data_IF_670658610003
#
_entry.id   IF_670658610003
#
_cell.length_a   1.000
_cell.length_b   1.000
_cell.length_c   1.000
_cell.angle_alpha   90.00
_cell.angle_beta   90.00
_cell.angle_gamma   90.00
#
_symmetry.space_group_name_H-M   'P 1'
#
loop_
_entity.id
_entity.type
_entity.pdbx_description
1 polymer ?
#
# COMPACT_ATOMS: atom_id res chain seq x y z
N UNK A 1 -17.20 16.34 -28.23
CA UNK A 1 -16.82 14.69 -28.12
C UNK A 1 -17.96 14.00 -26.95
N UNK A 2 -18.41 12.86 -27.68
CA UNK A 2 -19.21 12.36 -26.56
C UNK A 2 -18.63 11.51 -25.00
N UNK A 3 -19.16 12.54 -24.17
CA UNK A 3 -18.77 11.76 -22.77
C UNK A 3 -19.06 10.24 -22.30
N UNK A 4 -17.88 9.67 -22.35
CA UNK A 4 -17.89 7.83 -22.39
C UNK A 4 -17.87 7.83 -20.83
N UNK A 5 -17.75 8.68 -19.67
CA UNK A 5 -18.28 8.44 -18.28
C UNK A 5 -18.89 9.11 -17.43
N UNK A 6 -18.99 8.49 -16.51
CA UNK A 6 -20.26 9.68 -15.98
C UNK A 6 -19.61 10.97 -15.04
N UNK A 7 -20.44 12.40 -14.98
CA UNK A 7 -20.27 13.60 -15.04
C UNK A 7 -19.74 13.81 -13.35
N UNK A 8 -20.10 12.71 -12.34
CA UNK A 8 -19.37 13.01 -11.30
C UNK A 8 -17.70 12.49 -10.67
N UNK A 9 -17.16 11.74 -11.99
CA UNK A 9 -15.62 11.94 -12.52
C UNK A 9 -15.18 12.96 -12.61
N UNK A 10 -15.83 14.23 -12.90
CA UNK A 10 -15.12 15.29 -13.71
C UNK A 10 -14.33 15.75 -12.35
N UNK A 11 -14.84 16.49 -11.24
CA UNK A 11 -14.64 17.10 -10.43
C UNK A 11 -13.17 16.18 -9.80
N UNK A 12 -13.40 15.00 -9.63
CA UNK A 12 -12.27 14.18 -8.43
C UNK A 12 -11.45 13.92 -9.68
N UNK A 13 -11.10 14.13 -11.16
CA UNK A 13 -10.23 13.88 -12.17
C UNK A 13 -9.15 15.06 -12.43
N UNK A 14 -10.42 16.26 -12.35
CA UNK A 14 -9.56 17.44 -12.13
C UNK A 14 -8.66 18.11 -11.20
N UNK A 15 -9.49 17.47 -9.70
CA UNK A 15 -8.01 17.75 -8.36
C UNK A 15 -6.91 16.39 -8.87
N UNK A 16 -7.50 15.74 -9.01
CA UNK A 16 -5.96 14.76 -9.43
C UNK A 16 -5.22 15.33 -10.54
N UNK A 17 -5.49 15.85 -11.58
CA UNK A 17 -4.70 16.35 -12.64
C UNK A 17 -4.08 17.48 -11.98
N UNK A 18 -4.76 18.31 -11.50
CA UNK A 18 -4.35 19.67 -11.12
C UNK A 18 -3.32 19.77 -9.58
N UNK A 19 -4.30 19.38 -8.64
CA UNK A 19 -3.63 19.13 -7.26
C UNK A 19 -2.71 18.17 -6.59
N UNK A 20 -3.11 16.62 -7.46
CA UNK A 20 -1.48 15.73 -7.20
C UNK A 20 -0.47 15.32 -8.22
N UNK A 21 -1.23 15.20 -9.24
CA UNK A 21 0.05 15.30 -10.39
C UNK A 21 0.46 16.78 -10.79
N UNK A 22 -0.41 17.61 -10.75
CA UNK A 22 0.31 18.77 -10.82
C UNK A 22 0.47 19.08 -12.45
N UNK A 23 -0.12 18.64 -13.33
CA UNK A 23 0.48 18.67 -14.67
C UNK A 23 -0.32 20.31 -15.05
N UNK A 24 1.17 20.56 -15.84
CA UNK A 24 1.51 21.99 -16.73
C UNK A 24 1.27 21.67 -18.38
N UNK A 25 0.81 22.69 -18.42
CA UNK A 25 1.13 23.01 -20.52
C UNK A 25 2.14 22.42 -20.94
N UNK A 26 1.58 21.45 -21.90
CA UNK A 26 2.20 21.04 -23.30
C UNK A 26 3.09 19.79 -22.13
N UNK A 27 2.88 19.52 -21.09
CA UNK A 27 3.27 18.62 -20.70
C UNK A 27 2.78 16.89 -21.32
N UNK A 28 3.61 15.99 -21.48
CA UNK A 28 2.85 14.32 -22.16
C UNK A 28 2.57 14.10 -20.56
N UNK A 29 1.21 13.41 -20.78
CA UNK A 29 0.63 12.63 -19.61
C UNK A 29 0.27 11.40 -20.41
N UNK A 30 0.83 10.03 -19.94
CA UNK A 30 0.59 8.72 -19.97
C UNK A 30 -0.51 7.79 -19.00
N UNK A 31 -1.59 7.91 -19.43
CA UNK A 31 -2.58 7.16 -19.00
C UNK A 31 -2.89 5.45 -19.57
N UNK A 32 -1.86 4.69 -18.60
CA UNK A 32 -2.73 3.05 -18.68
C UNK A 32 -3.62 2.67 -18.01
N UNK A 33 -4.59 1.63 -18.74
CA UNK A 33 -5.68 1.02 -18.21
C UNK A 33 -5.90 -0.10 -18.70
N UNK A 34 -6.95 -0.88 -18.10
CA UNK A 34 -7.53 -2.02 -18.32
C UNK A 34 -8.77 -1.56 -19.13
N UNK A 35 -9.64 -2.47 -20.38
CA UNK A 35 -10.76 -2.70 -20.72
C UNK A 35 -11.97 -3.06 -20.07
N UNK A 36 -11.41 -2.84 -17.80
CA UNK A 36 -12.55 -3.12 -17.01
C UNK A 36 -13.46 -1.51 -16.90
N UNK A 37 -14.51 -1.43 -16.60
CA UNK A 37 -15.55 -0.99 -16.55
C UNK A 37 -15.30 0.74 -15.70
N UNK A 38 -14.99 0.07 -14.20
CA UNK A 38 -14.14 1.16 -13.00
C UNK A 38 -13.08 2.16 -14.04
N UNK A 39 -12.31 1.36 -14.01
CA UNK A 39 -10.76 1.92 -14.36
C UNK A 39 -11.20 2.27 -16.14
N UNK A 40 -11.82 2.14 -16.66
CA UNK A 40 -11.53 2.72 -17.74
C UNK A 40 -12.12 3.99 -17.82
N UNK A 41 -13.50 4.23 -17.18
CA UNK A 41 -14.42 5.53 -16.58
C UNK A 41 -13.46 6.40 -16.34
N UNK A 42 -12.84 5.99 -15.08
CA UNK A 42 -12.00 6.69 -14.38
C UNK A 42 -10.74 7.41 -15.13
N UNK A 43 -9.67 6.65 -16.00
CA UNK A 43 -8.39 6.69 -17.09
C UNK A 43 -9.08 7.74 -18.26
N UNK A 44 -10.32 7.47 -18.82
CA UNK A 44 -11.46 8.53 -19.41
C UNK A 44 -11.75 10.26 -18.50
N UNK A 45 -11.86 10.40 -17.93
CA UNK A 45 -12.30 11.30 -17.15
C UNK A 45 -10.46 12.01 -16.75
N UNK A 46 -9.57 11.40 -16.49
CA UNK A 46 -8.32 11.38 -16.37
C UNK A 46 -7.94 12.26 -17.63
N UNK A 47 -8.07 11.67 -18.51
CA UNK A 47 -7.75 11.80 -19.55
C UNK A 47 -8.01 13.31 -20.60
N UNK A 48 -9.15 13.73 -19.97
CA UNK A 48 -9.92 14.67 -20.19
C UNK A 48 -9.51 16.10 -19.21
N UNK A 49 -9.38 15.31 -17.66
CA UNK A 49 -8.92 16.47 -17.27
C UNK A 49 -7.40 16.74 -17.36
N UNK A 50 -6.29 15.92 -17.66
CA UNK A 50 -5.00 16.52 -17.72
C UNK A 50 -5.04 17.26 -19.27
N UNK A 51 -5.95 17.39 -20.22
CA UNK A 51 -6.31 17.91 -21.44
C UNK A 51 -6.62 19.73 -20.93
N UNK A 52 -7.53 19.81 -20.01
CA UNK A 52 -8.27 20.80 -19.36
C UNK A 52 -7.07 21.73 -18.66
N UNK A 53 -6.10 21.04 -18.32
CA UNK A 53 -5.16 21.34 -17.62
C UNK A 53 -4.21 22.03 -18.49
N UNK A 54 -4.16 21.46 -19.96
CA UNK A 54 -3.16 22.04 -20.88
C UNK A 54 -2.13 20.91 -21.57
N UNK A 55 -2.23 19.51 -20.60
CA UNK A 55 -1.09 18.70 -21.19
C UNK A 55 -1.62 17.73 -22.42
N UNK A 56 -0.98 17.29 -22.55
CA UNK A 56 -1.24 16.12 -23.90
C UNK A 56 -1.18 14.75 -23.55
N UNK A 57 -2.45 14.33 -23.29
CA UNK A 57 -2.50 13.27 -23.20
C UNK A 57 -2.58 12.13 -23.91
N UNK A 58 -1.79 10.85 -23.78
CA UNK A 58 -1.97 9.69 -24.06
C UNK A 58 -2.86 8.73 -23.23
N UNK A 59 -3.67 7.84 -23.62
CA UNK A 59 -4.31 7.25 -23.48
C UNK A 59 -3.94 5.48 -23.86
N UNK A 60 -3.36 4.65 -23.17
CA UNK A 60 -3.07 3.22 -23.34
C UNK A 60 -3.70 2.17 -22.66
N UNK A 61 -4.45 1.09 -23.80
CA UNK A 61 -5.70 0.22 -22.82
C UNK A 61 -4.50 -1.13 -23.41
N UNK A 62 -4.59 -1.95 -22.01
CA UNK A 62 -3.59 -3.27 -21.75
C UNK A 62 -5.24 -4.20 -21.43
N UNK A 63 -5.31 -5.77 -21.59
CA UNK A 63 -5.52 -6.51 -20.61
C UNK A 63 -5.04 -6.62 -19.35
N UNK A 64 -6.11 -6.78 -18.68
CA UNK A 64 -5.76 -6.50 -16.98
C UNK A 64 -4.81 -7.90 -16.70
N UNK A 65 -4.21 -7.54 -15.80
CA UNK A 65 -2.61 -8.27 -15.66
C UNK A 65 -2.15 -8.14 -13.75
N UNK A 66 -2.38 -9.62 -14.03
CA UNK A 66 -1.99 -9.97 -12.41
C UNK A 66 -0.79 -9.92 -11.34
N UNK A 67 0.00 -9.90 -10.36
CA UNK A 67 1.18 -10.05 -10.35
C UNK A 67 2.42 -11.06 -10.89
N UNK A 68 2.46 -11.97 -11.47
CA UNK A 68 1.98 -12.91 -12.50
C UNK A 68 2.70 -12.60 -13.65
N UNK A 69 2.13 -11.88 -14.42
CA UNK A 69 1.67 -11.24 -15.95
C UNK A 69 2.88 -10.15 -16.35
N UNK A 70 3.16 -10.39 -17.44
CA UNK A 70 3.97 -9.18 -17.76
C UNK A 70 3.19 -7.94 -18.43
N UNK A 71 3.54 -6.80 -18.68
CA UNK A 71 3.04 -5.53 -19.22
C UNK A 71 3.05 -5.91 -20.86
N UNK A 72 2.00 -5.52 -21.64
CA UNK A 72 2.05 -4.98 -23.11
C UNK A 72 3.36 -4.32 -23.27
N UNK A 73 4.32 -5.31 -24.36
CA UNK A 73 5.46 -4.40 -24.95
C UNK A 73 5.54 -3.17 -25.55
N UNK A 74 3.98 -2.87 -26.12
CA UNK A 74 3.78 -1.46 -26.57
C UNK A 74 3.54 -0.41 -25.25
N UNK A 75 2.88 -1.04 -24.09
CA UNK A 75 2.70 0.12 -22.44
C UNK A 75 4.26 0.14 -22.06
N UNK A 76 5.13 -0.86 -22.03
CA UNK A 76 6.28 -0.29 -21.87
C UNK A 76 7.29 0.37 -22.76
N UNK A 77 6.83 0.49 -24.11
CA UNK A 77 7.66 1.35 -24.96
C UNK A 77 6.91 2.94 -25.16
N UNK A 78 5.80 2.69 -24.82
CA UNK A 78 5.59 3.85 -24.10
C UNK A 78 5.86 4.89 -22.98
N UNK A 79 6.15 4.13 -22.19
CA UNK A 79 6.76 4.47 -20.51
C UNK A 79 8.08 4.96 -21.03
N UNK A 80 8.67 4.06 -22.11
CA UNK A 80 10.58 4.37 -22.23
C UNK A 80 10.20 5.43 -23.05
N UNK A 81 9.18 6.53 -23.85
CA UNK A 81 9.45 7.33 -24.39
C UNK A 81 9.12 9.00 -23.63
N UNK A 82 10.03 8.32 -22.23
CA UNK A 82 10.09 9.44 -20.87
C UNK A 82 8.56 10.34 -20.69
N UNK A 83 7.29 10.12 -20.73
CA UNK A 83 6.14 10.85 -20.20
C UNK A 83 6.62 11.96 -19.23
N UNK A 84 6.16 13.04 -18.70
CA UNK A 84 6.33 14.14 -17.75
C UNK A 84 5.61 13.31 -16.23
N UNK A 85 4.32 12.70 -16.83
CA UNK A 85 3.35 12.24 -15.65
C UNK A 85 2.96 10.99 -16.09
N UNK A 86 3.03 9.69 -15.49
CA UNK A 86 2.37 8.65 -15.39
C UNK A 86 1.35 8.00 -14.53
N UNK A 87 0.28 7.79 -15.41
CA UNK A 87 -0.90 7.49 -14.32
C UNK A 87 -1.63 5.65 -14.59
N UNK A 88 -1.00 4.77 -13.80
CA UNK A 88 -1.48 3.87 -13.31
C UNK A 88 -3.04 3.47 -13.06
N UNK A 89 -3.67 3.21 -13.96
CA UNK A 89 -5.33 3.30 -13.39
C UNK A 89 -5.82 1.61 -13.90
N UNK A 90 -5.16 0.60 -13.13
CA UNK A 90 -5.46 -0.63 -13.11
C UNK A 90 -6.74 -1.55 -12.43
N UNK A 91 -7.06 -2.33 -12.99
CA UNK A 91 -7.98 -3.30 -12.33
C UNK A 91 -7.62 -3.95 -11.38
N UNK A 92 -6.33 -4.69 -11.81
CA UNK A 92 -5.13 -4.94 -10.86
C UNK A 92 -3.81 -4.70 -10.59
N UNK A 93 -2.86 -5.31 -11.52
CA UNK A 93 -1.71 -4.80 -12.09
C UNK A 93 -1.30 -3.94 -12.90
N UNK A 94 -0.08 -3.33 -13.25
CA UNK A 94 0.47 -3.19 -14.40
C UNK A 94 1.33 -4.31 -15.17
N UNK A 95 1.52 -5.00 -14.40
CA UNK A 95 2.14 -5.61 -15.17
C UNK A 95 3.93 -6.00 -14.75
N UNK A 96 4.54 -6.88 -15.30
CA UNK A 96 5.78 -6.50 -14.96
C UNK A 96 6.56 -6.35 -16.36
N UNK A 97 8.02 -5.57 -15.94
CA UNK A 97 8.65 -5.29 -17.09
C UNK A 97 9.62 -6.51 -17.92
N UNK A 98 8.97 -7.30 -18.39
CA UNK A 98 10.07 -8.13 -19.12
C UNK A 98 11.26 -7.72 -19.50
N UNK A 99 11.57 -7.28 -20.47
CA UNK A 99 12.63 -6.66 -20.72
C UNK A 99 13.78 -6.26 -19.49
N UNK A 100 13.20 -5.20 -18.59
CA UNK A 100 13.54 -4.70 -17.25
C UNK A 100 14.04 -6.46 -16.12
N UNK A 101 13.67 -7.43 -16.14
CA UNK A 101 14.05 -8.27 -15.50
C UNK A 101 14.76 -9.00 -16.20
N UNK A 102 14.95 -8.96 -17.19
CA UNK A 102 15.99 -9.51 -17.91
C UNK A 102 17.39 -8.99 -18.43
N UNK A 103 16.97 -7.49 -18.06
CA UNK A 103 18.45 -6.70 -18.67
C UNK A 103 18.50 -5.38 -17.89
N UNK A 104 18.39 -5.02 -16.26
CA UNK A 104 17.54 -4.07 -15.36
C UNK A 104 18.30 -3.40 -15.73
N UNK A 105 17.82 -2.02 -15.77
CA UNK A 105 18.02 -0.49 -15.96
C UNK A 105 18.83 0.02 -14.95
N UNK A 106 20.26 0.78 -15.01
CA UNK A 106 20.88 0.97 -14.20
C UNK A 106 21.36 2.68 -14.43
N UNK A 107 21.40 3.12 -13.48
CA UNK A 107 21.88 4.82 -13.21
C UNK A 107 22.60 4.22 -11.84
N UNK A 108 23.63 5.61 -11.52
CA UNK A 108 24.72 5.28 -10.51
C UNK A 108 25.32 3.89 -9.18
N UNK A 109 25.01 3.04 -10.48
CA UNK A 109 25.24 1.65 -9.96
C UNK A 109 23.89 0.99 -9.32
N UNK A 110 22.73 1.49 -9.33
CA UNK A 110 21.92 1.14 -9.00
C UNK A 110 21.12 0.59 -9.84
N UNK A 111 20.12 -0.81 -9.69
CA UNK A 111 19.69 -1.51 -10.88
C UNK A 111 17.98 -1.60 -10.30
N UNK A 112 16.86 -1.46 -11.22
CA UNK A 112 15.81 -1.35 -11.72
C UNK A 112 15.33 -2.22 -12.78
N UNK A 113 14.15 -3.20 -12.09
CA UNK A 113 13.67 -4.59 -13.43
C UNK A 113 12.52 -4.13 -14.08
N UNK A 114 12.49 -2.69 -13.30
CA UNK A 114 11.28 -1.85 -13.97
C UNK A 114 11.15 -0.67 -15.13
N UNK A 115 11.22 0.01 -15.79
CA UNK A 115 11.33 1.30 -16.65
C UNK A 115 10.79 2.16 -15.65
N UNK A 116 9.09 1.69 -15.62
CA UNK A 116 8.51 2.23 -14.84
C UNK A 116 9.57 3.04 -13.23
N UNK A 117 10.34 2.41 -12.44
CA UNK A 117 10.64 2.63 -11.51
C UNK A 117 12.38 3.17 -11.83
N UNK A 118 12.83 2.98 -12.63
CA UNK A 118 13.79 3.59 -12.99
C UNK A 118 13.79 4.89 -13.99
N UNK A 119 12.21 5.74 -14.16
CA UNK A 119 12.35 6.98 -14.46
C UNK A 119 11.44 7.36 -12.92
N UNK A 120 10.97 6.88 -12.27
CA UNK A 120 10.39 7.56 -11.30
C UNK A 120 11.60 7.83 -10.42
N UNK A 121 12.12 6.42 -9.42
CA UNK A 121 13.46 6.53 -8.66
C UNK A 121 14.29 6.85 -9.16
N UNK A 122 14.90 6.17 -9.85
CA UNK A 122 16.19 6.20 -10.53
C UNK A 122 16.29 7.48 -11.15
N UNK A 123 16.03 7.62 -12.26
CA UNK A 123 16.32 9.02 -13.28
C UNK A 123 15.31 10.14 -12.50
N UNK A 124 14.57 10.17 -11.97
CA UNK A 124 14.00 10.93 -11.54
C UNK A 124 13.45 12.00 -12.77
N UNK A 125 12.87 11.84 -13.58
CA UNK A 125 12.40 12.19 -14.78
C UNK A 125 10.78 12.41 -14.70
N UNK A 126 10.22 11.18 -14.17
CA UNK A 126 9.00 11.23 -14.15
C UNK A 126 7.91 11.27 -12.85
N UNK A 127 7.27 11.69 -13.18
CA UNK A 127 6.03 11.52 -11.41
C UNK A 127 4.86 10.62 -12.27
N UNK A 128 4.04 10.37 -10.94
CA UNK A 128 2.96 9.50 -11.37
C UNK A 128 2.10 8.78 -9.98
N UNK A 129 0.95 8.09 -10.75
CA UNK A 129 0.37 7.60 -9.93
C UNK A 129 -0.30 6.39 -10.20
N UNK A 130 -0.15 5.75 -9.31
CA UNK A 130 -0.40 4.25 -9.03
C UNK A 130 -2.09 3.66 -8.61
N UNK A 131 -3.08 3.25 -9.14
CA UNK A 131 -4.57 2.70 -8.23
C UNK A 131 -4.95 1.34 -8.70
N UNK A 132 -3.76 0.32 -8.26
CA UNK A 132 -4.14 -1.07 -8.19
C UNK A 132 -6.03 -1.60 -7.74
N UNK A 133 -6.81 -2.01 -8.28
CA UNK A 133 -7.99 -2.44 -8.05
C UNK A 133 -8.67 -1.28 -7.65
N UNK A 134 -8.98 0.42 -7.83
CA UNK A 134 -9.95 0.93 -7.91
C UNK A 134 -10.87 0.55 -8.01
N UNK A 135 -12.15 1.08 -7.63
CA UNK A 135 -13.69 1.25 -7.94
C UNK A 135 -13.98 2.83 -8.18
N UNK A 136 -15.22 2.90 -9.31
CA UNK A 136 -15.67 3.93 -8.86
C UNK A 136 -16.27 4.43 -7.85
N UNK A 137 -16.59 3.89 -7.19
CA UNK A 137 -16.99 4.25 -5.60
C UNK A 137 -15.75 4.63 -4.57
N UNK A 138 -14.74 3.97 -4.71
CA UNK A 138 -13.79 4.46 -4.09
C UNK A 138 -13.20 6.10 -4.93
N UNK A 139 -12.79 5.46 -6.03
CA UNK A 139 -12.79 7.20 -6.36
C UNK A 139 -13.54 8.63 -6.36
N UNK A 140 -15.01 8.57 -6.56
CA UNK A 140 -15.16 9.37 -6.45
C UNK A 140 -15.42 9.91 -4.72
N UNK A 141 -15.22 8.70 -3.91
CA UNK A 141 -14.91 9.45 -2.55
C UNK A 141 -14.40 9.94 -1.80
N UNK A 142 -13.42 9.47 -2.37
CA UNK A 142 -11.46 9.49 -1.78
C UNK A 142 -11.09 10.38 -2.52
N UNK A 143 -10.83 10.69 -3.94
CA UNK A 143 -9.99 11.52 -4.64
C UNK A 143 -10.51 13.32 -4.74
N UNK A 144 -11.77 13.03 -4.65
CA UNK A 144 -11.85 14.46 -4.20
C UNK A 144 -11.35 14.87 -2.54
N UNK A 145 -10.22 15.61 -2.10
CA UNK A 145 -9.89 16.04 -1.18
C UNK A 145 -9.20 17.44 -0.55
N UNK A 146 -9.03 17.57 0.25
CA UNK A 146 -8.20 19.00 0.48
C UNK A 146 -6.32 17.98 0.87
N UNK A 147 -5.74 18.15 -0.47
CA UNK A 147 -4.49 17.80 -1.01
C UNK A 147 -3.69 18.45 0.54
N UNK A 148 -3.63 19.42 0.01
CA UNK A 148 -2.84 20.94 0.99
C UNK A 148 -2.84 20.47 2.29
N UNK A 149 -3.77 20.71 3.27
CA UNK A 149 -4.21 19.73 4.17
C UNK A 149 -3.74 18.43 4.77
N UNK A 150 -4.29 17.47 3.85
CA UNK A 150 -3.71 15.98 3.83
C UNK A 150 -1.77 16.28 4.10
N UNK A 151 -1.36 16.80 3.01
CA UNK A 151 0.15 16.93 2.80
C UNK A 151 0.74 17.87 4.21
N UNK A 152 -0.30 18.99 4.71
CA UNK A 152 0.22 19.55 5.98
C UNK A 152 0.34 18.22 6.93
N UNK A 153 -0.78 17.84 7.10
CA UNK A 153 -0.91 16.80 8.02
C UNK A 153 0.22 15.74 8.14
N UNK A 154 0.79 14.79 6.98
CA UNK A 154 1.64 14.01 6.75
C UNK A 154 2.70 14.54 6.98
N UNK A 155 3.55 16.26 6.64
CA UNK A 155 4.70 16.28 6.85
C UNK A 155 4.31 16.84 8.18
N UNK A 156 3.43 17.00 9.24
CA UNK A 156 3.63 17.51 10.62
C UNK A 156 3.83 16.21 11.56
N UNK A 157 2.98 14.89 11.11
CA UNK A 157 3.07 13.50 11.77
C UNK A 157 4.63 12.74 11.65
N UNK A 158 5.26 13.48 10.22
CA UNK A 158 6.40 13.17 9.54
C UNK A 158 7.81 13.67 10.70
N UNK A 159 7.23 14.87 11.12
CA UNK A 159 8.09 15.78 11.94
C UNK A 159 8.19 15.38 13.47
N UNK A 160 7.46 14.39 13.74
CA UNK A 160 6.92 14.26 15.20
C UNK A 160 7.95 12.75 15.53
N UNK A 161 7.74 12.17 14.10
CA UNK A 161 8.84 10.57 14.12
C UNK A 161 10.33 11.07 14.47
N UNK A 162 11.03 12.51 14.18
CA UNK A 162 12.15 12.82 13.85
C UNK A 162 12.93 12.64 15.48
N UNK A 163 14.00 11.41 15.77
CA UNK A 163 14.60 11.33 17.00
C UNK A 163 13.59 10.38 17.89
N UNK A 164 12.04 10.23 17.61
CA UNK A 164 11.56 9.17 17.74
C UNK A 164 12.09 7.72 18.38
N UNK A 165 12.24 6.89 19.47
CA UNK A 165 12.87 5.67 19.52
C UNK A 165 11.58 4.32 19.40
N UNK A 166 10.54 4.71 20.14
CA UNK A 166 9.79 3.79 19.78
C UNK A 166 8.22 4.35 19.67
N UNK A 167 7.16 3.35 19.05
CA UNK A 167 5.63 3.75 19.13
C UNK A 167 5.18 2.93 20.06
N UNK A 168 4.07 3.38 20.97
CA UNK A 168 3.37 2.10 21.84
C UNK A 168 1.54 2.73 21.11
N UNK A 169 1.06 1.09 20.39
CA UNK A 169 -0.26 1.78 20.22
C UNK A 169 -1.44 0.61 20.91
N UNK A 170 -2.08 1.03 21.26
CA UNK A 170 -3.22 0.48 22.15
C UNK A 170 -4.91 0.92 21.34
N UNK A 171 -5.62 -0.51 21.33
CA UNK A 171 -6.72 -0.39 20.58
C UNK A 171 -7.81 -0.62 21.79
N UNK A 172 -9.00 -0.42 21.05
CA UNK A 172 -10.75 -1.30 21.80
C UNK A 172 -10.56 -2.50 21.86
N UNK A 173 -10.17 -3.02 20.70
CA UNK A 173 -10.23 -4.50 20.39
C UNK A 173 -9.41 -5.19 21.00
N UNK A 174 -8.26 -4.70 21.59
CA UNK A 174 -7.08 -5.48 22.33
C UNK A 174 -5.65 -5.55 22.17
N UNK A 175 -5.59 -4.57 21.21
CA UNK A 175 -3.93 -4.22 20.48
C UNK A 175 -3.78 -3.64 21.94
N UNK A 176 -2.13 -4.44 22.32
CA UNK A 176 -1.17 -3.15 22.97
C UNK A 176 -0.21 -3.74 22.37
N UNK A 177 0.74 -3.14 21.80
CA UNK A 177 2.19 -3.46 21.40
C UNK A 177 2.89 -2.26 21.16
N UNK A 178 4.47 -2.95 21.67
CA UNK A 178 5.21 -1.78 21.49
C UNK A 178 6.69 -1.97 20.32
N UNK A 179 6.20 -0.51 19.73
CA UNK A 179 7.06 -0.90 18.21
C UNK A 179 8.10 0.12 18.49
N UNK A 180 9.43 -0.27 18.39
CA UNK A 180 10.51 0.18 18.51
C UNK A 180 11.19 0.32 17.25
N UNK A 181 11.76 1.76 16.92
CA UNK A 181 11.87 2.48 15.70
C UNK A 181 12.92 3.59 15.75
N UNK A 182 13.73 3.47 16.41
CA UNK A 182 15.19 4.29 16.79
C UNK A 182 16.13 3.94 15.11
N UNK A 183 16.27 5.32 15.19
CA UNK A 183 17.15 5.52 13.29
C UNK A 183 16.20 5.11 12.27
N UNK A 184 14.50 4.50 11.91
CA UNK A 184 14.15 5.20 10.99
C UNK A 184 13.68 6.29 10.45
N UNK A 185 12.92 6.09 9.19
CA UNK A 185 12.72 7.04 8.54
C UNK A 185 11.25 6.68 8.35
N UNK A 186 10.12 7.74 8.63
CA UNK A 186 9.06 6.97 8.02
C UNK A 186 8.99 7.70 6.64
N UNK A 187 7.64 7.07 5.53
CA UNK A 187 7.70 7.53 4.39
C UNK A 187 6.10 8.03 4.90
N UNK A 188 5.74 8.80 3.66
CA UNK A 188 4.62 9.30 3.44
C UNK A 188 3.77 9.26 2.32
N UNK A 189 2.42 9.23 2.23
CA UNK A 189 1.82 8.73 0.67
C UNK A 189 0.52 9.96 0.72
N UNK A 190 1.30 11.30 0.53
CA UNK A 190 0.76 12.51 1.15
C UNK A 190 -0.49 12.91 -0.56
N UNK A 191 -0.36 12.83 -1.11
CA UNK A 191 -0.54 12.93 -2.25
C UNK A 191 0.04 14.35 -3.52
N UNK A 192 1.06 14.67 -3.02
CA UNK A 192 1.82 15.60 -3.74
C UNK A 192 3.07 15.27 -4.29
N UNK A 193 2.54 14.46 -5.21
CA UNK A 193 3.44 14.01 -7.01
C UNK A 193 3.29 15.23 -8.08
N UNK A 194 4.19 16.14 -7.18
CA UNK A 194 3.92 17.73 -8.56
C UNK A 194 5.32 17.68 -8.91
N UNK A 195 6.49 16.59 -8.14
CA UNK A 195 7.95 17.42 -8.43
C UNK A 195 8.35 15.69 -9.36
N UNK A 196 8.76 15.93 -10.36
CA UNK A 196 9.84 14.37 -10.92
C UNK A 196 10.42 13.59 -9.96
N UNK A 197 10.28 12.48 -9.90
CA UNK A 197 10.75 11.44 -9.06
C UNK A 197 9.75 11.63 -7.83
N UNK A 198 8.63 11.85 -7.84
CA UNK A 198 7.79 11.43 -6.95
C UNK A 198 6.26 10.82 -7.52
N UNK A 199 5.34 9.70 -6.67
CA UNK A 199 4.52 9.44 -7.11
C UNK A 199 4.11 8.54 -5.78
N UNK A 200 2.65 8.02 -6.06
CA UNK A 200 2.41 7.32 -5.00
C UNK A 200 0.83 6.33 -5.30
N UNK A 201 0.27 5.93 -4.18
CA UNK A 201 -0.86 5.68 -4.82
C UNK A 201 -2.38 6.77 -4.57
N UNK A 202 -3.34 5.75 -5.37
CA UNK A 202 -4.46 7.09 -5.46
C UNK A 202 -5.64 5.69 -5.03
N UNK A 203 -6.28 6.00 -3.98
CA UNK A 203 -6.28 7.20 -2.31
C UNK A 203 -4.79 7.36 -1.80
N UNK A 204 -4.60 8.48 -1.60
CA UNK A 204 -3.74 8.59 -1.13
C UNK A 204 -3.93 9.15 0.91
N UNK A 205 -3.20 9.12 1.62
CA UNK A 205 -3.08 9.31 3.20
C UNK A 205 -2.95 8.51 3.73
N UNK A 206 -1.79 8.40 4.07
CA UNK A 206 -0.98 7.79 5.18
C UNK A 206 0.17 8.71 5.68
N UNK A 207 0.90 8.18 6.80
CA UNK A 207 2.16 8.20 7.06
C UNK A 207 2.68 6.76 7.51
N UNK A 208 3.97 6.31 7.38
CA UNK A 208 4.13 4.58 7.70
C UNK A 208 5.87 4.37 7.83
N UNK A 209 6.27 4.04 8.86
CA UNK A 209 7.44 3.59 9.14
C UNK A 209 7.45 1.79 9.23
N UNK A 210 9.07 1.57 8.78
CA UNK A 210 9.34 0.24 9.74
C UNK A 210 9.67 0.26 10.70
N UNK A 211 9.39 -0.72 11.60
CA UNK A 211 9.48 -1.21 12.68
C UNK A 211 11.07 -1.75 12.84
N UNK A 212 12.02 -1.94 13.92
CA UNK A 212 13.19 -2.41 14.15
C UNK A 212 13.02 -4.28 13.64
N UNK A 213 13.74 -4.62 12.80
CA UNK A 213 13.27 -6.02 12.93
C UNK A 213 14.15 -6.97 14.14
N UNK A 214 13.02 -7.80 14.63
CA UNK A 214 13.49 -8.41 15.73
C UNK A 214 13.18 -7.86 16.86
N UNK A 215 12.32 -6.65 17.44
CA UNK A 215 12.35 -5.82 18.45
C UNK A 215 10.74 -5.38 18.84
N UNK A 216 10.04 -5.68 18.06
CA UNK A 216 8.39 -5.36 18.33
C UNK A 216 8.00 -6.88 19.09
N UNK A 217 7.10 -6.08 20.20
CA UNK A 217 6.65 -6.64 21.63
C UNK A 217 5.21 -6.44 22.12
N UNK A 218 4.29 -7.66 21.80
CA UNK A 218 2.87 -7.38 22.31
C UNK A 218 1.89 -8.34 21.74
N UNK A 219 1.10 -7.45 21.47
CA UNK A 219 -0.65 -8.21 20.54
C UNK A 219 -1.11 -7.22 19.94
N UNK A 220 -1.28 -7.90 18.54
CA UNK A 220 -2.08 -6.99 17.41
C UNK A 220 -3.20 -7.28 17.41
N UNK A 221 -4.84 -6.67 17.05
CA UNK A 221 -5.88 -7.44 17.00
C UNK A 221 -6.75 -6.76 15.87
N UNK A 222 -6.22 -7.32 14.66
CA UNK A 222 -6.99 -6.71 13.33
C UNK A 222 -8.81 -6.86 13.58
N UNK A 223 -9.28 -6.03 13.66
CA UNK A 223 -10.33 -5.87 13.39
C UNK A 223 -11.08 -4.70 12.41
N UNK A 224 -10.49 -4.73 11.74
CA UNK A 224 -10.82 -3.68 9.83
C UNK A 224 -10.99 -4.80 9.01
N UNK A 225 -10.08 -4.60 8.38
CA UNK A 225 -9.61 -4.87 6.94
C UNK A 225 -8.39 -5.70 7.19
N UNK A 226 -8.07 -6.92 6.25
CA UNK A 226 -6.74 -8.00 6.23
C UNK A 226 -6.59 -8.23 4.81
N UNK A 227 -5.22 -8.09 3.99
CA UNK A 227 -4.60 -8.29 3.10
C UNK A 227 -4.15 -10.11 3.07
N UNK A 228 -4.18 -10.42 2.20
CA UNK A 228 -4.29 -11.61 2.33
C UNK A 228 -3.26 -12.54 0.98
N UNK A 229 -3.13 -13.30 0.81
CA UNK A 229 -2.13 -13.89 -0.76
C UNK A 229 -3.26 -13.81 -1.68
N UNK A 230 -4.80 -14.08 -1.28
CA UNK A 230 -5.60 -14.27 -2.43
C UNK A 230 -6.29 -13.06 -2.87
N UNK A 231 -6.23 -12.32 -1.71
CA UNK A 231 -7.10 -10.63 -2.18
C UNK A 231 -7.25 -10.26 -1.15
N UNK A 232 -7.97 -8.58 -0.53
CA UNK A 232 -8.27 -8.12 0.62
C UNK A 232 -9.49 -8.99 1.09
N UNK A 233 -9.88 -8.59 2.82
CA UNK A 233 -11.06 -9.30 3.40
C UNK A 233 -11.11 -8.22 4.55
N UNK A 234 -12.58 -8.24 4.31
CA UNK A 234 -13.52 -7.21 5.70
C UNK A 234 -12.76 -8.06 6.77
N UNK A 235 -12.75 -7.68 8.00
CA UNK A 235 -12.66 -8.63 9.24
C UNK A 235 -14.05 -8.40 9.48
N UNK A 236 -14.84 -9.83 10.20
CA UNK A 236 -16.02 -10.07 10.76
C UNK A 236 -15.34 -10.17 12.32
N UNK A 237 -14.67 -11.38 12.71
CA UNK A 237 -14.49 -11.52 13.67
C UNK A 237 -12.57 -11.57 14.01
N UNK A 238 -12.30 -10.65 15.10
CA UNK A 238 -11.29 -9.99 14.97
C UNK A 238 -9.63 -11.31 14.50
N UNK A 239 -8.92 -10.61 14.22
CA UNK A 239 -7.52 -11.76 14.23
C UNK A 239 -6.62 -11.11 15.19
N UNK A 240 -6.17 -11.96 16.07
CA UNK A 240 -5.30 -11.87 17.31
C UNK A 240 -3.97 -12.64 16.51
N UNK A 241 -3.19 -11.69 16.63
CA UNK A 241 -1.62 -11.79 16.67
C UNK A 241 -0.63 -11.56 18.20
N UNK A 242 -0.40 -12.48 18.61
CA UNK A 242 0.65 -12.09 19.34
C UNK A 242 2.24 -12.07 19.03
N UNK A 243 2.80 -11.34 19.17
CA UNK A 243 4.20 -10.40 18.70
C UNK A 243 5.12 -10.96 19.79
N UNK A 244 5.99 -11.43 19.55
CA UNK A 244 7.34 -11.61 20.09
C UNK A 244 8.52 -11.46 19.69
N UNK A 245 9.80 -10.63 19.85
CA UNK A 245 10.80 -10.58 19.05
C UNK A 245 11.37 -9.82 17.95
N UNK A 246 9.83 -8.90 17.56
CA UNK A 246 9.26 -8.70 16.17
C UNK A 246 8.76 -9.58 15.40
N UNK A 247 8.31 -10.56 15.84
CA UNK A 247 7.62 -11.71 14.59
C UNK A 247 6.29 -12.26 15.82
N UNK A 248 5.41 -12.62 14.57
CA UNK A 248 4.13 -13.10 15.00
C UNK A 248 4.66 -14.58 15.60
N UNK A 249 4.31 -14.65 16.61
CA UNK A 249 4.56 -16.08 17.12
C UNK A 249 2.74 -16.93 17.04
N UNK A 250 1.75 -16.16 17.37
CA UNK A 250 0.44 -16.89 17.97
C UNK A 250 -0.56 -16.37 16.79
N UNK A 251 -1.20 -16.71 16.71
CA UNK A 251 -2.32 -16.10 15.54
C UNK A 251 -3.82 -17.26 16.09
N UNK A 252 -4.88 -16.66 16.51
CA UNK A 252 -5.94 -17.10 16.73
C UNK A 252 -7.31 -15.95 16.61
N UNK A 253 -8.37 -16.33 17.02
CA UNK A 253 -9.29 -16.01 17.09
C UNK A 253 -10.13 -15.72 18.57
N UNK A 254 -11.62 -15.62 19.05
CA UNK A 254 -12.07 -15.69 19.91
C UNK A 254 -12.31 -17.10 20.42
N UNK A 255 -12.36 -17.75 19.23
CA UNK A 255 -13.06 -19.80 19.19
C UNK A 255 -11.58 -20.20 19.35
N UNK A 256 -10.58 -20.44 19.01
CA UNK A 256 -9.23 -20.86 19.09
C UNK A 256 -8.12 -20.24 18.06
N UNK A 257 -7.10 -21.40 18.03
CA UNK A 257 -5.80 -21.14 17.63
C UNK A 257 -6.33 -20.98 15.85
N UNK A 258 -5.76 -20.43 15.06
CA UNK A 258 -5.69 -20.90 13.08
C UNK A 258 -5.58 -22.03 13.10
N UNK A 259 -6.11 -22.62 12.21
CA UNK A 259 -5.77 -23.96 11.53
C UNK A 259 -5.51 -23.60 9.74
N UNK A 260 -4.71 -24.18 9.53
CA UNK A 260 -4.08 -24.37 8.01
C UNK A 260 -5.26 -24.65 6.95
N UNK A 261 -5.33 -23.65 6.14
CA UNK A 261 -6.71 -23.73 5.11
C UNK A 261 -5.80 -23.85 3.44
N UNK A 262 -5.94 -24.62 2.62
CA UNK A 262 -5.59 -24.93 1.33
C UNK A 262 -5.77 -23.82 0.33
N UNK A 263 -4.78 -23.24 -0.46
CA UNK A 263 -5.19 -22.15 -0.93
C UNK A 263 -6.31 -21.58 -1.54
N UNK A 264 -6.90 -23.01 -2.47
CA UNK A 264 -8.51 -22.99 -3.23
C UNK A 264 -9.70 -22.72 -2.40
N UNK A 265 -9.32 -23.24 -0.79
CA UNK A 265 -10.63 -22.59 0.27
C UNK A 265 -10.16 -21.65 0.41
N UNK A 266 -9.08 -20.80 0.50
CA UNK A 266 -9.30 -19.05 0.96
C UNK A 266 -9.32 -18.79 -0.21
N UNK A 267 -9.60 -19.17 -1.45
CA UNK A 267 -9.81 -18.46 -2.57
C UNK A 267 -11.37 -18.41 -2.54
N UNK A 268 -11.87 -19.56 -2.34
CA UNK A 268 -13.26 -19.75 -2.29
C UNK A 268 -13.91 -18.30 -1.22
N UNK A 269 -13.39 -18.63 -0.07
CA UNK A 269 -14.00 -17.90 1.03
C UNK A 269 -13.64 -16.61 0.87
N UNK A 270 -13.14 -15.90 -0.07
CA UNK A 270 -12.95 -14.66 -0.44
C UNK A 270 -14.12 -14.54 -1.32
N UNK A 271 -14.15 -15.33 -2.25
CA UNK A 271 -15.51 -14.74 -3.33
C UNK A 271 -16.45 -14.67 -2.63
N UNK A 272 -16.73 -15.60 -1.81
CA UNK A 272 -17.75 -15.25 -0.81
C UNK A 272 -18.51 -14.75 0.06
N UNK A 273 -18.52 -13.42 -0.49
CA UNK A 273 -19.15 -11.98 -0.04
C UNK A 273 -18.16 -11.93 1.66
N UNK A 274 -17.10 -12.15 1.32
CA UNK A 274 -15.90 -11.18 2.20
C UNK A 274 -15.76 -11.91 3.27
N UNK A 275 -16.64 -13.16 4.00
CA UNK A 275 -16.51 -13.33 4.89
C UNK A 275 -16.14 -14.96 5.18
N UNK A 276 -15.47 -14.95 5.49
CA UNK A 276 -14.93 -16.57 5.97
C UNK A 276 -15.94 -16.36 7.89
N UNK A 277 -16.49 -15.78 7.84
CA UNK A 277 -16.50 -15.56 9.85
C UNK A 277 -16.69 -16.36 10.18
N UNK A 278 -15.26 -16.22 11.30
CA UNK A 278 -14.68 -17.24 12.48
C UNK A 278 -13.23 -17.81 11.46
N UNK A 279 -13.30 -17.75 10.05
CA UNK A 279 -11.95 -18.72 9.67
C UNK A 279 -11.01 -17.86 8.71
N UNK A 280 -10.92 -16.25 9.29
CA UNK A 280 -10.10 -14.98 8.80
C UNK A 280 -8.73 -15.49 9.13
N UNK A 281 -8.66 -15.64 10.52
CA UNK A 281 -7.25 -16.11 11.67
C UNK A 281 -6.27 -17.04 10.53
N UNK A 282 -7.43 -18.08 10.34
CA UNK A 282 -6.80 -19.43 9.41
C UNK A 282 -6.30 -19.10 8.40
N UNK A 283 -7.37 -18.13 7.50
CA UNK A 283 -6.82 -17.44 6.43
C UNK A 283 -5.25 -16.58 6.27
N UNK A 284 -5.16 -15.69 7.54
CA UNK A 284 -3.59 -15.52 7.33
C UNK A 284 -2.99 -16.24 7.89
N UNK A 285 -3.40 -17.32 8.49
CA UNK A 285 -2.10 -18.34 9.01
C UNK A 285 -1.69 -18.92 7.59
N UNK A 286 -2.13 -18.78 7.28
CA UNK A 286 -3.05 -19.88 5.55
C UNK A 286 -1.28 -19.03 4.36
N UNK A 287 -1.87 -18.08 4.43
CA UNK A 287 -0.76 -17.22 3.62
C UNK A 287 0.69 -16.62 4.05
N UNK A 288 0.94 -16.48 5.43
CA UNK A 288 2.21 -16.61 6.14
C UNK A 288 2.52 -17.77 5.90
N UNK A 289 2.03 -19.05 5.95
CA UNK A 289 2.69 -20.88 6.14
C UNK A 289 3.08 -20.56 4.65
N UNK A 290 2.35 -19.81 3.44
CA UNK A 290 2.05 -20.60 2.29
C UNK A 290 3.30 -19.57 1.68
N UNK A 291 3.54 -18.05 2.30
CA UNK A 291 5.43 -17.76 2.05
C UNK A 291 6.54 -18.21 2.75
N UNK A 292 6.55 -19.04 3.77
CA UNK A 292 7.37 -19.87 4.30
C UNK A 292 7.71 -21.35 3.68
N UNK A 293 6.77 -21.88 2.80
CA UNK A 293 6.79 -23.01 2.29
C UNK A 293 7.52 -22.70 0.54
N UNK A 294 6.84 -21.38 0.16
CA UNK A 294 7.48 -20.62 -0.87
C UNK A 294 8.87 -20.49 -0.85
N UNK A 295 9.68 -19.90 0.02
CA UNK A 295 11.08 -19.94 0.41
C UNK A 295 11.65 -21.10 0.47
N UNK A 296 11.61 -22.42 0.93
CA UNK A 296 11.53 -23.66 1.06
C UNK A 296 11.73 -24.10 0.21
N UNK A 297 10.80 -23.89 -1.04
CA UNK A 297 10.97 -23.99 -2.34
C UNK A 297 12.03 -23.50 -3.17
N UNK A 298 12.00 -22.38 -3.10
CA UNK A 298 12.98 -21.77 -3.76
C UNK A 298 14.65 -21.86 -3.70
N UNK A 299 15.02 -22.62 -2.42
CA UNK A 299 15.97 -23.38 -1.65
C UNK A 299 16.05 -24.58 -2.44
N UNK A 300 15.40 -25.55 -2.74
CA UNK A 300 14.83 -26.84 -3.08
C UNK A 300 15.21 -26.83 -4.60
N UNK A 301 14.81 -25.61 -5.21
CA UNK A 301 15.00 -25.43 -6.89
C UNK A 301 15.99 -24.46 -7.20
N UNK A 302 16.95 -24.30 -6.12
CA UNK A 302 18.34 -23.91 -6.54
C UNK A 302 18.14 -22.29 -6.67
N UNK A 303 16.98 -21.68 -6.18
CA UNK A 303 17.25 -20.46 -6.72
C UNK A 303 17.82 -19.34 -5.54
N UNK A 304 17.45 -19.92 -4.31
CA UNK A 304 18.13 -19.28 -2.98
C UNK A 304 18.96 -20.23 -2.56
N UNK A 305 20.22 -19.57 -1.90
CA UNK A 305 21.21 -20.27 -0.59
C UNK A 305 20.08 -20.41 0.44
N UNK A 306 20.38 -21.19 1.14
CA UNK A 306 19.82 -21.68 2.70
C UNK A 306 19.55 -20.96 3.66
N UNK A 307 20.90 -19.89 3.80
CA UNK A 307 20.61 -19.16 4.26
C UNK A 307 19.57 -18.22 4.13
N UNK A 308 19.22 -17.13 3.00
CA UNK A 308 18.04 -16.88 2.33
C UNK A 308 16.94 -17.53 2.20
N UNK A 309 16.74 -18.56 1.94
CA UNK A 309 15.54 -19.00 2.00
C UNK A 309 15.04 -19.17 3.50
N UNK A 310 16.19 -19.37 4.85
CA UNK A 310 15.22 -19.40 6.49
C UNK A 310 14.94 -17.64 6.43
N UNK A 311 15.91 -17.47 6.06
CA UNK A 311 15.79 -15.54 6.20
C UNK A 311 14.25 -15.16 5.51
N UNK A 312 13.73 -15.85 4.29
CA UNK A 312 12.82 -15.05 3.88
C UNK A 312 11.23 -15.93 4.37
N UNK A 313 11.98 -17.04 4.68
CA UNK A 313 10.63 -18.05 5.93
C UNK A 313 10.73 -17.06 7.27
N UNK A 314 11.56 -16.92 7.62
CA UNK A 314 11.74 -15.70 8.96
C UNK A 314 10.55 -14.97 8.91
N UNK A 315 11.51 -13.86 8.15
CA UNK A 315 10.64 -12.85 7.42
C UNK A 315 8.95 -12.49 7.36
N UNK A 316 8.67 -13.72 6.60
CA UNK A 316 7.45 -13.64 6.85
C UNK A 316 6.50 -14.24 7.94
N UNK A 317 6.63 -13.79 9.34
CA UNK A 317 6.24 -13.52 10.31
C UNK A 317 6.96 -12.03 10.86
N UNK A 318 7.32 -10.69 9.97
CA UNK A 318 7.82 -9.85 10.89
C UNK A 318 7.26 -8.74 10.84
N UNK A 319 7.15 -8.16 11.92
CA UNK A 319 6.22 -6.96 11.48
C UNK A 319 7.16 -6.19 10.71
N UNK A 320 6.51 -5.90 9.41
CA UNK A 320 7.69 -4.63 8.12
C UNK A 320 6.75 -3.27 8.53
N UNK A 321 5.56 -3.00 8.82
CA UNK A 321 5.31 -1.36 8.71
C UNK A 321 4.25 -1.17 10.27
N UNK A 322 4.27 0.18 10.00
CA UNK A 322 3.29 0.36 11.08
C UNK A 322 2.92 2.07 10.63
N UNK A 323 1.81 1.82 9.70
CA UNK A 323 0.95 3.08 9.32
C UNK A 323 -0.16 3.42 9.53
N UNK A 324 -0.50 4.71 9.41
CA UNK A 324 -1.49 5.82 10.05
C UNK A 324 -2.60 6.39 8.97
N UNK A 325 -3.82 6.38 9.06
CA UNK A 325 -4.57 6.65 7.76
C UNK A 325 -5.03 7.66 8.22
N UNK A 326 -5.11 8.26 7.44
CA UNK A 326 -4.94 10.47 6.99
C UNK A 326 -5.96 10.58 6.64
N UNK A 327 -6.76 9.88 5.34
CA UNK A 327 -7.52 10.28 4.75
C UNK A 327 -9.15 10.55 5.10
N UNK A 328 -9.45 11.66 5.06
CA UNK A 328 -10.96 11.18 6.00
C UNK A 328 -12.18 11.54 5.39
N UNK A 329 -12.21 10.72 3.95
CA UNK A 329 -13.08 10.19 3.31
C UNK A 329 -12.48 8.91 2.56
N UNK A 330 -11.47 8.28 3.39
CA UNK A 330 -11.35 6.92 2.82
C UNK A 330 -12.35 5.74 4.74
N UNK A 331 -12.85 4.92 4.02
CA UNK A 331 -13.25 3.92 5.21
C UNK A 331 -12.86 2.68 4.70
N UNK A 332 -13.24 2.01 5.86
CA UNK A 332 -13.04 0.48 5.72
C UNK A 332 -14.16 -0.53 4.69
N UNK A 333 -13.45 -0.90 3.54
CA UNK A 333 -14.20 -1.26 2.89
C UNK A 333 -13.77 -3.11 1.99
N UNK A 334 -13.07 -3.59 2.75
CA UNK A 334 -12.26 -4.57 2.22
C UNK A 334 -11.63 -4.65 1.04
N UNK A 335 -10.85 -3.33 0.80
CA UNK A 335 -10.10 -3.05 -0.28
C UNK A 335 -8.78 -2.14 0.13
N UNK A 336 -7.81 -2.62 0.13
CA UNK A 336 -6.46 -2.40 1.22
C UNK A 336 -5.99 -1.08 0.47
N UNK A 337 -5.85 -0.88 -0.54
CA UNK A 337 -5.76 0.38 -1.39
C UNK A 337 -6.27 1.65 -0.30
N UNK A 338 -7.59 1.29 -0.23
CA UNK A 338 -8.37 2.76 0.17
C UNK A 338 -8.21 2.37 2.08
N UNK A 339 -8.25 1.25 2.37
CA UNK A 339 -8.65 0.45 3.89
C UNK A 339 -7.61 1.10 5.12
N UNK A 340 -6.15 1.05 4.26
CA UNK A 340 -5.02 1.66 5.04
C UNK A 340 -5.06 3.08 5.31
N UNK A 341 -5.76 3.83 4.37
CA UNK A 341 -6.10 5.56 3.79
C UNK A 341 -6.83 5.95 5.21
N UNK A 342 -7.58 4.99 5.86
CA UNK A 342 -8.82 5.69 6.26
C UNK A 342 -8.63 6.52 7.93
N UNK A 343 -9.05 7.29 7.61
CA UNK A 343 -9.04 8.16 9.10
C UNK A 343 -9.71 7.79 10.29
N UNK A 344 -9.05 7.41 11.61
CA UNK A 344 -9.23 7.09 12.89
C UNK A 344 -8.91 5.28 12.67
N UNK A 345 -7.82 5.25 11.99
CA UNK A 345 -7.32 3.60 11.62
C UNK A 345 -5.82 3.86 12.07
N UNK A 346 -5.06 2.83 11.90
CA UNK A 346 -3.73 1.91 11.84
C UNK A 346 -3.46 0.60 11.17
N UNK A 347 -2.74 0.65 10.76
CA UNK A 347 -2.21 -0.29 10.10
C UNK A 347 -1.06 -1.29 10.60
N UNK A 348 -0.67 -2.58 10.75
CA UNK A 348 0.33 -2.97 10.80
C UNK A 348 0.67 -4.09 9.43
N UNK A 349 1.79 -4.16 8.54
CA UNK A 349 1.95 -5.13 7.93
C UNK A 349 2.62 -6.22 8.20
N UNK A 350 2.70 -7.50 7.72
CA UNK A 350 3.09 -8.50 8.27
C UNK A 350 4.13 -8.68 7.17
N UNK A 351 5.33 -9.24 7.02
CA UNK A 351 6.05 -9.57 5.96
C UNK A 351 6.91 -8.31 5.77
N UNK A 352 7.77 -8.42 4.63
CA UNK A 352 8.68 -7.37 4.20
C UNK A 352 8.37 -5.82 4.96
N UNK A 353 9.59 -5.12 5.17
CA UNK A 353 9.83 -4.06 5.43
C UNK A 353 9.91 -2.77 3.94
N UNK A 354 10.18 -1.68 4.23
CA UNK A 354 10.60 -0.78 2.88
C UNK A 354 11.89 -0.13 3.53
N UNK A 355 12.44 -1.04 4.58
CA UNK A 355 13.95 -0.59 4.78
C UNK A 355 15.01 -1.64 3.90
N UNK A 356 14.21 -2.16 3.30
CA UNK A 356 14.96 -3.54 2.65
C UNK A 356 15.34 -4.34 3.54
N UNK A 357 15.29 -4.11 5.24
CA UNK A 357 16.22 -5.43 5.79
C UNK A 357 15.45 -6.52 6.51
N UNK A 358 14.33 -6.81 5.87
CA UNK A 358 13.20 -7.89 6.48
C UNK A 358 12.43 -8.24 4.98
N UNK A 359 13.57 -8.84 3.66
CA UNK A 359 12.92 -9.50 2.79
C UNK A 359 11.86 -10.60 2.68
N UNK A 360 10.97 -10.49 2.39
CA UNK A 360 9.69 -12.03 2.51
C UNK A 360 9.10 -11.44 1.04
N UNK A 361 8.23 -12.74 0.75
CA UNK A 361 7.54 -13.21 0.02
C UNK A 361 6.15 -12.17 0.09
N UNK A 362 5.73 -11.98 1.16
CA UNK A 362 4.65 -11.28 1.75
C UNK A 362 4.80 -9.68 2.07
N UNK A 363 4.14 -8.81 1.86
CA UNK A 363 3.30 -7.92 2.64
C UNK A 363 1.82 -7.56 2.74
N UNK A 364 1.32 -7.66 4.04
CA UNK A 364 -0.27 -8.02 4.54
C UNK A 364 -0.47 -7.29 5.55
N UNK A 365 -1.33 -6.45 4.90
CA UNK A 365 -1.61 -4.95 6.01
C UNK A 365 -3.11 -5.35 5.98
N UNK A 366 -2.76 -5.35 7.51
CA UNK A 366 -3.77 -5.52 9.02
C UNK A 366 -4.35 -4.16 9.16
N UNK A 367 -5.60 -3.84 9.30
CA UNK A 367 -6.26 -2.19 9.59
C UNK A 367 -6.99 -2.37 10.97
N UNK A 368 -6.50 -1.77 11.97
CA UNK A 368 -6.73 -1.74 13.46
C UNK A 368 -7.66 -0.15 13.64
N UNK A 369 -8.86 -0.54 14.08
CA UNK A 369 -9.92 0.99 14.61
C UNK A 369 -9.46 1.16 16.07
N UNK A 370 -9.59 2.96 15.84
CA UNK A 370 -9.46 3.54 16.97
C UNK A 370 -8.85 3.61 17.69
N UNK A 371 -7.33 3.46 17.14
CA UNK A 371 -6.28 3.35 18.14
C UNK A 371 -6.25 4.75 18.96
N UNK A 372 -5.14 4.04 20.09
CA UNK A 372 -4.88 5.58 20.82
C UNK A 372 -2.67 5.55 20.36
N UNK A 373 -2.39 6.27 19.90
CA UNK A 373 -0.88 5.73 19.11
C UNK A 373 0.01 6.85 19.99
N UNK A 374 0.89 6.36 20.92
CA UNK A 374 2.07 7.43 21.35
C UNK A 374 3.29 7.55 20.81
N UNK A 375 4.40 7.96 20.55
CA UNK A 375 5.47 8.24 20.31
C UNK A 375 5.87 8.53 21.27
N UNK A 376 7.20 7.86 21.40
CA UNK A 376 8.02 8.38 22.67
C UNK A 376 9.38 8.43 22.44
N UNK A 377 10.04 9.44 22.78
CA UNK A 377 11.78 10.27 22.85
C UNK A 377 12.48 9.36 24.16
N UNK A 378 13.39 9.30 23.31
CA UNK A 378 14.69 8.97 24.41
C UNK A 378 15.11 9.95 25.87
N UNK A 379 14.90 10.97 25.96
CA UNK A 379 14.49 11.69 27.09
C UNK A 379 13.76 11.45 27.89
N UNK A 380 12.22 10.77 27.90
CA UNK A 380 10.99 10.12 28.25
C UNK A 380 10.06 10.67 27.62
N UNK A 381 9.81 12.01 26.95
CA UNK A 381 9.00 12.66 26.67
C UNK A 381 8.29 12.00 25.33
N UNK A 382 6.88 12.39 25.56
CA UNK A 382 5.82 11.61 24.53
C UNK A 382 4.85 12.22 23.59
N UNK A 383 5.01 11.87 22.65
CA UNK A 383 3.40 12.64 21.82
C UNK A 383 2.39 12.13 21.43
N UNK A 384 1.30 11.88 21.86
CA UNK A 384 -0.17 11.29 21.36
C UNK A 384 -0.39 11.82 19.70
N UNK A 385 -0.12 10.49 19.29
CA UNK A 385 -0.86 10.97 17.63
C UNK A 385 -2.15 11.27 17.62
N UNK A 386 -3.05 9.94 17.88
CA UNK A 386 -4.46 9.75 18.19
C UNK A 386 -4.48 8.77 19.34
N UNK A 387 -5.67 9.60 20.11
CA UNK A 387 -6.27 9.03 21.36
C UNK A 387 -7.77 8.34 20.76
N UNK A 388 -8.04 7.55 20.81
CA UNK A 388 -9.62 6.99 20.53
C UNK A 388 -9.65 6.88 18.84
N UNK A 389 -8.70 6.62 18.32
CA UNK A 389 -9.24 7.15 16.82
C UNK A 389 -9.34 8.89 16.65
N UNK A 390 -8.98 9.64 17.33
CA UNK A 390 -9.18 11.02 17.36
C UNK A 390 -7.74 11.66 16.86
N UNK A 391 -7.63 12.47 15.82
CA UNK A 391 -6.09 12.44 15.72
C UNK A 391 -5.94 13.96 16.92
N UNK A 392 -4.70 14.03 17.26
CA UNK A 392 -4.23 15.42 17.44
C UNK A 392 -4.21 16.52 17.23
N UNK A 393 -5.26 17.74 17.53
CA UNK A 393 -5.41 18.82 17.18
C UNK A 393 -3.99 19.18 16.50
N UNK A 394 -3.07 19.19 16.81
CA UNK A 394 -1.94 19.88 16.71
C UNK A 394 -1.28 19.29 14.73
N UNK A 395 -1.77 18.38 14.55
CA UNK A 395 -1.82 17.62 13.53
C UNK A 395 -2.91 18.03 12.13
N UNK A 396 -3.79 18.27 12.56
CA UNK A 396 -4.86 19.11 11.72
C UNK A 396 -4.55 20.57 11.55
#
# INVERSE_FOLDING_TARGET
>A
MKQFYSKDLIEPSEVIMRDVCGVKENERVLIITNPEENVLQISMALYDAAKKQGGIPVLEIQDEKTLLDYADKSVNMAIKSEPDVICSISANKLGKDEEGMKTPYVINGEEFTSIFNFLLDGKKSSRGIWTPGITLDMYKRTACIDYALLDSRCKKLSEKYKGAVSVHVTAPAGTDIEVPIEGRQCFSDDGQFVTPGTGGNIPAGEVFISPLVGKSEGKIVFDGSMSLTGGDIKIVEPIICDVKDGFVTGIYNTKGNAEFLEEAECLTLIKTEGAAAGKEASMLFSSITSAERKASQAFTDGLFSKEKAEQYAKNARNIGELGIGLNPSAIIAGNMLEDEKAFRTCHFAIGLNYDNDAPSFIHLDGVVRNPTIVIKYADGSTFTVEKDGELNPELS
#
